data_IF_091169645897
#
_entry.id   IF_091169645897
#
_cell.length_a   1.000
_cell.length_b   1.000
_cell.length_c   1.000
_cell.angle_alpha   90.00
_cell.angle_beta   90.00
_cell.angle_gamma   90.00
#
_symmetry.space_group_name_H-M   'P 1'
#
loop_
_entity.id
_entity.type
_entity.pdbx_description
1 polymer ?
#
# COMPACT_ATOMS: atom_id res chain seq x y z
N UNK A 1 -7.18 -44.76 41.47
CA UNK A 1 -7.90 -43.46 41.75
C UNK A 1 -7.69 -42.33 41.95
N UNK A 2 -7.51 -41.32 41.94
CA UNK A 2 -7.96 -39.75 41.57
C UNK A 2 -7.59 -39.02 40.46
N UNK A 3 -8.64 -38.19 39.65
CA UNK A 3 -9.75 -37.53 39.74
C UNK A 3 -9.99 -36.64 38.85
N UNK A 4 -10.83 -36.66 37.99
CA UNK A 4 -10.89 -36.00 36.65
C UNK A 4 -10.75 -34.28 36.72
N UNK A 5 -9.97 -33.73 36.20
CA UNK A 5 -10.24 -32.18 35.94
C UNK A 5 -11.03 -32.12 34.57
N UNK A 6 -11.71 -30.81 35.02
CA UNK A 6 -12.99 -31.10 33.69
C UNK A 6 -12.33 -29.77 32.86
N UNK A 7 -13.00 -30.24 31.37
CA UNK A 7 -12.95 -29.70 30.69
C UNK A 7 -13.48 -27.87 30.35
N UNK A 8 -12.76 -26.86 29.25
CA UNK A 8 -12.65 -25.48 29.21
C UNK A 8 -14.13 -25.79 28.58
N UNK A 9 -15.42 -24.41 29.13
CA UNK A 9 -16.37 -24.63 28.28
C UNK A 9 -16.15 -23.64 27.11
N UNK A 10 -17.07 -24.07 26.00
CA UNK A 10 -17.39 -23.15 24.94
C UNK A 10 -18.41 -21.60 25.21
N UNK A 11 -17.86 -20.86 24.81
CA UNK A 11 -17.99 -19.42 23.75
C UNK A 11 -19.58 -18.61 24.43
N UNK A 12 -19.22 -17.92 24.90
CA UNK A 12 -20.20 -16.63 25.02
C UNK A 12 -19.66 -15.59 24.66
N UNK A 13 -19.42 -14.52 23.27
CA UNK A 13 -19.59 -13.32 23.22
C UNK A 13 -20.48 -13.25 22.01
N UNK A 14 -21.83 -12.66 22.99
CA UNK A 14 -23.27 -12.20 22.18
C UNK A 14 -22.54 -11.22 21.15
N UNK A 15 -23.25 -10.70 20.50
CA UNK A 15 -22.71 -9.38 19.41
C UNK A 15 -23.45 -8.35 19.53
N UNK A 16 -23.40 -7.57 19.04
CA UNK A 16 -24.26 -5.75 18.42
C UNK A 16 -23.46 -5.77 17.53
N UNK A 17 -24.18 -5.40 16.24
CA UNK A 17 -23.98 -4.63 15.14
C UNK A 17 -24.61 -3.44 15.36
N UNK A 18 -24.20 -2.55 15.06
CA UNK A 18 -25.25 -0.95 14.43
C UNK A 18 -24.68 -0.81 13.56
N UNK A 19 -25.55 -0.35 12.45
CA UNK A 19 -25.32 -0.05 10.58
C UNK A 19 -26.19 1.70 10.83
N UNK A 20 -24.69 1.99 11.19
CA UNK A 20 -25.33 3.72 10.31
C UNK A 20 -24.71 4.12 8.61
N UNK A 21 -25.91 3.91 7.97
CA UNK A 21 -26.39 3.97 6.73
C UNK A 21 -26.45 5.36 6.50
N UNK A 22 -25.54 6.27 6.07
CA UNK A 22 -25.73 7.77 5.94
C UNK A 22 -25.40 7.45 4.33
N UNK A 23 -26.73 7.98 3.51
CA UNK A 23 -27.26 7.72 2.47
C UNK A 23 -26.88 9.45 1.59
N UNK A 24 -25.58 9.76 0.89
CA UNK A 24 -25.43 11.03 0.47
C UNK A 24 -25.10 10.86 -0.96
N UNK A 25 -26.43 11.40 -1.69
CA UNK A 25 -26.39 11.36 -3.25
C UNK A 25 -25.77 12.67 -3.92
N UNK A 26 -24.77 12.16 -5.20
CA UNK A 26 -24.26 13.39 -5.25
C UNK A 26 -24.69 13.36 -6.29
N UNK A 27 -25.54 13.99 -7.25
CA UNK A 27 -26.61 14.16 -8.39
C UNK A 27 -25.91 16.12 -8.68
N UNK A 28 -25.02 16.01 -9.80
CA UNK A 28 -24.02 17.02 -9.82
C UNK A 28 -24.00 16.74 -11.56
N UNK A 29 -24.64 16.95 -12.51
CA UNK A 29 -24.68 17.52 -13.64
C UNK A 29 -24.56 18.89 -13.72
N UNK A 30 -23.55 19.38 -14.77
CA UNK A 30 -23.01 20.41 -14.88
C UNK A 30 -22.14 20.27 -16.48
N UNK A 31 -22.56 20.46 -17.40
CA UNK A 31 -21.80 20.80 -18.35
C UNK A 31 -21.40 22.14 -18.65
N UNK A 32 -20.20 23.00 -18.87
CA UNK A 32 -20.17 24.12 -19.16
C UNK A 32 -18.58 24.17 -19.63
N UNK A 33 -18.82 24.53 -21.17
CA UNK A 33 -17.84 24.61 -21.96
C UNK A 33 -17.81 26.13 -22.05
N UNK A 34 -16.49 26.71 -21.70
CA UNK A 34 -16.24 27.93 -22.41
C UNK A 34 -15.30 27.97 -23.17
N UNK A 35 -15.02 27.72 -24.72
CA UNK A 35 -14.03 27.94 -25.53
C UNK A 35 -13.78 29.50 -25.34
N UNK A 36 -12.37 29.82 -25.36
CA UNK A 36 -11.63 31.47 -25.29
C UNK A 36 -10.19 31.03 -26.33
N UNK A 37 -10.48 31.63 -27.32
CA UNK A 37 -9.17 31.25 -27.84
C UNK A 37 -8.78 32.69 -27.72
N UNK A 38 -7.53 33.22 -27.50
CA UNK A 38 -6.72 33.81 -28.21
C UNK A 38 -5.66 33.87 -28.46
N UNK A 39 -5.08 33.96 -30.26
CA UNK A 39 -3.88 34.27 -30.54
C UNK A 39 -3.10 35.42 -30.38
N UNK A 40 -2.02 36.20 -30.84
CA UNK A 40 -0.59 35.19 -30.61
C UNK A 40 0.11 36.31 -29.83
N UNK A 41 1.25 35.80 -30.05
CA UNK A 41 2.80 36.64 -29.80
C UNK A 41 3.16 37.45 -28.91
N UNK A 42 3.82 36.97 -28.10
CA UNK A 42 5.76 37.84 -28.17
C UNK A 42 6.85 36.75 -27.52
N UNK A 43 7.83 36.43 -28.64
CA UNK A 43 8.91 35.82 -28.31
C UNK A 43 9.68 36.91 -27.18
N UNK A 44 9.66 36.43 -25.96
CA UNK A 44 10.50 36.87 -25.19
C UNK A 44 11.75 35.38 -25.04
N UNK A 45 12.64 35.35 -25.68
CA UNK A 45 13.66 34.49 -25.32
C UNK A 45 14.39 34.65 -24.12
N UNK A 46 13.68 34.51 -22.77
CA UNK A 46 13.97 33.84 -21.55
C UNK A 46 14.53 32.80 -21.40
N UNK A 47 16.15 32.15 -21.67
CA UNK A 47 16.51 31.05 -21.40
C UNK A 47 15.90 30.84 -19.67
N UNK A 48 14.85 30.62 -19.82
CA UNK A 48 14.56 29.99 -18.30
C UNK A 48 15.36 28.86 -17.63
N UNK A 49 16.04 29.25 -16.99
CA UNK A 49 17.05 28.28 -15.91
C UNK A 49 16.15 26.95 -15.89
N UNK A 50 16.02 25.74 -16.04
CA UNK A 50 15.09 25.04 -15.63
C UNK A 50 15.18 24.28 -14.53
N UNK A 51 13.36 25.16 -14.01
CA UNK A 51 13.02 25.06 -12.36
C UNK A 51 13.55 23.51 -11.89
N UNK A 52 14.06 23.09 -10.74
CA UNK A 52 14.20 21.56 -10.35
C UNK A 52 13.01 21.16 -10.45
N UNK A 53 13.51 20.14 -11.43
CA UNK A 53 12.03 19.22 -11.87
C UNK A 53 12.38 17.95 -10.74
N UNK A 54 10.36 18.89 -10.35
CA UNK A 54 10.01 17.52 -9.03
C UNK A 54 10.15 15.72 -9.38
N UNK A 55 10.56 15.54 -7.64
CA UNK A 55 11.17 13.99 -8.04
C UNK A 55 10.00 13.32 -8.48
N UNK A 56 10.17 12.24 -9.41
CA UNK A 56 9.20 11.42 -9.93
C UNK A 56 8.29 11.14 -8.76
N UNK A 57 8.43 10.67 -7.58
CA UNK A 57 7.99 9.86 -6.43
C UNK A 57 6.81 10.78 -5.91
N UNK A 58 7.01 12.24 -5.79
CA UNK A 58 6.28 13.38 -5.09
C UNK A 58 4.58 13.67 -5.83
N UNK A 59 4.61 12.96 -6.91
CA UNK A 59 3.53 12.93 -8.30
C UNK A 59 2.07 12.53 -7.18
N UNK A 60 1.38 13.10 -7.03
CA UNK A 60 -0.16 12.91 -6.86
C UNK A 60 -0.58 11.26 -7.18
N UNK A 61 -0.47 11.00 -8.25
CA UNK A 61 -0.69 8.99 -8.07
C UNK A 61 0.51 8.00 -7.47
N UNK A 62 1.93 8.57 -7.11
CA UNK A 62 3.07 7.91 -6.35
C UNK A 62 2.43 7.96 -5.12
N UNK A 63 1.95 9.57 -4.53
CA UNK A 63 1.29 9.44 -2.96
C UNK A 63 0.05 8.86 -3.01
N UNK A 64 -0.90 8.50 -4.01
CA UNK A 64 -1.94 7.95 -3.84
C UNK A 64 -1.25 5.91 -3.71
N UNK A 65 -0.81 6.48 -4.67
CA UNK A 65 -0.15 4.21 -4.80
C UNK A 65 0.76 4.06 -3.45
N UNK A 66 1.34 4.54 -2.89
CA UNK A 66 2.04 4.46 -1.51
C UNK A 66 0.74 4.53 -0.03
N UNK A 67 -0.34 5.18 -0.33
CA UNK A 67 -1.44 5.07 0.38
C UNK A 67 -2.20 3.82 0.39
N UNK A 68 -2.27 3.46 -0.70
CA UNK A 68 -3.33 2.27 -0.85
C UNK A 68 -2.48 1.36 -0.84
N UNK A 69 -1.10 0.77 -1.06
CA UNK A 69 -0.26 -0.10 -0.29
C UNK A 69 0.04 -0.30 1.05
N UNK A 70 0.25 0.81 1.29
CA UNK A 70 0.00 0.98 3.35
C UNK A 70 -1.52 0.70 3.69
N UNK A 71 -2.42 0.40 2.92
CA UNK A 71 -4.18 0.46 3.22
C UNK A 71 -4.21 -0.95 3.11
N UNK A 72 -3.88 -1.84 1.62
CA UNK A 72 -3.60 -2.66 1.10
C UNK A 72 -3.94 -3.96 2.38
N UNK A 73 -2.53 -3.79 3.32
CA UNK A 73 -3.00 -5.31 4.48
C UNK A 73 -4.39 -5.04 4.91
N UNK A 74 -4.91 -4.23 5.75
CA UNK A 74 -6.05 -4.17 6.72
C UNK A 74 -7.12 -4.41 4.99
N UNK A 75 -7.26 -4.66 4.20
CA UNK A 75 -7.97 -4.84 3.49
C UNK A 75 -8.05 -6.60 2.62
N UNK A 76 -6.93 -7.18 3.14
CA UNK A 76 -5.98 -8.30 2.78
C UNK A 76 -5.83 -8.25 0.90
N UNK A 77 -5.79 -6.80 0.49
CA UNK A 77 -5.37 -6.76 -0.44
C UNK A 77 -3.72 -6.96 -1.17
N UNK A 78 -3.53 -8.35 -0.64
CA UNK A 78 -2.25 -8.68 -1.43
C UNK A 78 -1.42 -8.41 -2.47
N UNK A 79 -2.52 -8.98 -3.22
CA UNK A 79 -1.93 -9.02 -5.17
C UNK A 79 -1.70 -7.66 -5.30
N UNK A 80 -3.15 -6.56 -4.99
CA UNK A 80 -2.42 -4.78 -5.35
C UNK A 80 -1.43 -4.44 -4.86
N UNK A 81 -1.21 -4.60 -3.08
CA UNK A 81 -0.42 -4.19 -2.82
C UNK A 81 1.11 -4.63 -3.33
N UNK A 82 1.48 -5.78 -4.26
CA UNK A 82 2.45 -5.84 -4.28
C UNK A 82 2.70 -5.22 -5.88
N UNK A 83 1.43 -5.13 -6.75
CA UNK A 83 1.72 -4.50 -7.87
C UNK A 83 2.18 -3.26 -7.86
N UNK A 84 1.56 -2.35 -6.46
CA UNK A 84 1.80 -0.60 -6.03
C UNK A 84 3.15 -0.46 -5.48
N UNK A 85 3.61 -1.80 -4.63
CA UNK A 85 5.60 -1.57 -4.61
C UNK A 85 5.97 -1.85 -5.44
N UNK A 86 5.56 -2.62 -6.84
CA UNK A 86 6.54 -2.81 -7.72
C UNK A 86 6.93 -1.61 -8.15
N UNK A 87 6.01 -0.67 -8.44
CA UNK A 87 6.32 0.88 -8.68
C UNK A 87 7.34 1.73 -8.16
N UNK A 88 8.12 0.89 -8.17
CA UNK A 88 10.00 1.75 -7.15
C UNK A 88 9.92 3.11 -7.56
N UNK A 89 9.68 3.54 -8.89
CA UNK A 89 9.85 5.44 -9.02
C UNK A 89 8.88 6.36 -8.06
N UNK A 90 8.22 5.54 -7.40
CA UNK A 90 6.89 5.98 -6.89
C UNK A 90 7.94 6.11 -5.08
N UNK A 91 8.61 5.50 -4.71
CA UNK A 91 9.32 4.95 -3.65
C UNK A 91 10.34 6.32 -3.60
N UNK A 92 10.32 7.05 -2.70
CA UNK A 92 12.03 7.63 -2.66
C UNK A 92 12.65 6.65 -1.73
N UNK A 93 13.84 7.36 -1.48
CA UNK A 93 15.19 6.36 -0.56
C UNK A 93 14.60 6.27 0.81
N UNK A 94 13.97 7.27 1.34
CA UNK A 94 13.65 7.33 2.69
C UNK A 94 12.55 6.52 3.05
N UNK A 95 11.86 6.03 1.79
CA UNK A 95 10.47 5.09 1.60
C UNK A 95 11.17 3.98 1.76
N UNK A 96 12.36 3.23 1.31
CA UNK A 96 12.36 1.67 0.75
C UNK A 96 12.42 0.77 1.54
N UNK A 97 12.60 1.04 3.06
CA UNK A 97 12.47 -0.30 3.98
C UNK A 97 10.58 -0.30 3.89
N UNK A 98 10.14 1.05 3.92
CA UNK A 98 8.52 0.57 4.16
C UNK A 98 8.14 -0.21 3.01
N UNK A 99 8.37 0.17 2.09
CA UNK A 99 8.00 -0.59 0.47
C UNK A 99 8.50 -1.82 0.51
N UNK A 100 9.36 -2.04 0.69
CA UNK A 100 10.53 -3.95 1.17
C UNK A 100 9.46 -4.29 2.01
N UNK A 101 9.37 -3.83 3.02
CA UNK A 101 8.22 -4.72 4.37
C UNK A 101 6.74 -5.23 3.68
N UNK A 102 6.65 -3.82 2.82
CA UNK A 102 4.58 -4.28 2.67
C UNK A 102 5.15 -5.82 1.17
N UNK A 103 6.21 -5.10 0.42
CA UNK A 103 6.60 -6.35 -0.57
C UNK A 103 6.49 -7.75 0.60
N UNK A 104 7.51 -7.72 1.34
CA UNK A 104 7.71 -8.87 1.93
C UNK A 104 6.65 -9.55 2.40
N UNK A 105 5.68 -8.79 3.07
CA UNK A 105 4.57 -8.58 4.24
C UNK A 105 3.27 -9.57 2.69
N UNK A 106 3.17 -8.94 1.77
CA UNK A 106 2.34 -9.35 0.61
C UNK A 106 2.30 -10.80 -0.39
N UNK A 107 4.01 -11.13 -0.10
CA UNK A 107 4.56 -12.16 -0.51
C UNK A 107 4.03 -13.45 0.43
N UNK A 108 4.16 -13.33 1.88
CA UNK A 108 4.33 -13.73 3.28
C UNK A 108 3.02 -14.58 3.04
N UNK A 109 1.37 -13.62 2.54
CA UNK A 109 0.17 -13.51 2.51
C UNK A 109 -0.26 -14.49 1.67
N UNK A 110 0.36 -14.50 0.29
CA UNK A 110 0.11 -15.16 -1.03
C UNK A 110 0.95 -16.77 -1.18
N UNK A 111 1.67 -16.94 0.53
CA UNK A 111 2.47 -18.57 0.43
C UNK A 111 3.57 -18.07 -0.67
N UNK A 112 4.08 -17.32 -0.89
CA UNK A 112 5.08 -17.15 -2.39
C UNK A 112 6.85 -17.26 -1.21
N UNK A 113 6.85 -18.43 -0.31
CA UNK A 113 7.85 -17.72 0.52
C UNK A 113 9.23 -18.01 0.01
N UNK A 114 9.96 -18.23 -1.30
CA UNK A 114 10.67 -17.65 -2.27
C UNK A 114 10.74 -16.30 -2.46
N UNK A 115 10.16 -15.94 -3.13
CA UNK A 115 10.09 -14.55 -3.46
C UNK A 115 10.22 -13.60 -2.08
N UNK A 116 9.60 -14.00 -1.09
CA UNK A 116 9.36 -13.24 0.21
C UNK A 116 11.06 -12.91 0.91
N UNK A 117 11.64 -14.59 0.83
CA UNK A 117 13.28 -14.20 0.85
C UNK A 117 13.86 -13.67 0.32
N UNK A 118 13.53 -13.47 -0.99
CA UNK A 118 14.67 -12.61 -2.03
C UNK A 118 14.14 -11.36 -1.90
N UNK A 119 12.90 -10.96 -1.51
CA UNK A 119 12.55 -9.63 -1.82
C UNK A 119 12.91 -9.05 -0.12
N UNK A 120 13.04 -9.53 0.80
CA UNK A 120 13.44 -8.88 1.84
C UNK A 120 14.97 -8.95 2.57
N UNK A 121 16.12 -9.77 1.19
CA UNK A 121 17.21 -10.08 1.42
C UNK A 121 18.35 -8.63 1.68
N UNK A 122 17.61 -7.37 1.31
CA UNK A 122 18.36 -6.11 1.81
C UNK A 122 17.55 -5.27 3.07
N UNK A 123 16.90 -5.96 3.40
CA UNK A 123 15.83 -5.28 4.10
C UNK A 123 16.99 -5.05 5.62
N UNK A 124 16.67 -3.86 6.10
CA UNK A 124 17.28 -2.91 7.32
C UNK A 124 16.15 -3.46 8.73
N UNK A 125 15.01 -3.13 8.02
CA UNK A 125 14.19 -2.51 9.72
C UNK A 125 14.10 -4.31 10.11
N UNK A 126 14.02 -4.15 11.40
CA UNK A 126 13.86 -5.29 12.51
C UNK A 126 12.53 -6.07 12.16
N UNK A 127 10.81 -5.10 11.78
CA UNK A 127 10.22 -5.89 11.67
C UNK A 127 10.02 -7.02 10.04
N UNK A 128 10.93 -6.12 8.85
CA UNK A 128 11.22 -7.01 8.01
C UNK A 128 11.84 -8.49 7.60
N UNK A 129 13.00 -8.24 8.86
CA UNK A 129 13.79 -9.60 9.12
C UNK A 129 13.26 -10.17 9.69
N UNK A 130 12.00 -9.97 10.58
CA UNK A 130 11.01 -11.06 11.54
C UNK A 130 10.15 -11.86 10.30
N UNK A 131 9.46 -11.09 9.15
CA UNK A 131 9.09 -11.55 8.22
C UNK A 131 9.54 -12.54 7.55
N UNK A 132 11.06 -12.32 6.97
CA UNK A 132 11.89 -12.62 5.93
C UNK A 132 11.99 -14.25 6.97
N UNK A 133 12.39 -14.50 8.29
CA UNK A 133 12.69 -15.54 9.09
C UNK A 133 11.68 -16.56 8.92
N UNK A 134 10.47 -15.75 9.03
CA UNK A 134 9.10 -16.35 8.75
C UNK A 134 8.62 -17.44 7.73
N UNK A 135 8.79 -16.57 6.46
CA UNK A 135 9.44 -17.15 5.07
C UNK A 135 10.08 -18.39 5.03
N UNK A 136 11.53 -18.34 5.28
CA UNK A 136 12.18 -18.98 5.43
C UNK A 136 11.71 -20.37 6.58
N UNK A 137 11.13 -20.23 7.56
CA UNK A 137 10.75 -21.86 8.25
C UNK A 137 9.65 -22.20 7.13
N UNK A 138 8.93 -21.43 6.73
CA UNK A 138 7.56 -21.93 5.91
C UNK A 138 8.47 -22.71 4.79
N UNK A 139 9.51 -22.65 4.44
CA UNK A 139 10.51 -23.43 2.82
C UNK A 139 10.73 -24.55 3.61
N UNK A 140 11.18 -24.81 5.07
CA UNK A 140 11.98 -26.00 5.64
C UNK A 140 10.61 -26.81 6.13
N UNK A 141 10.32 -28.24 5.37
CA UNK A 141 9.13 -28.88 5.80
C UNK A 141 10.01 -29.49 6.65
#
# INVERSE_FOLDING_TARGET
>A
MPEQAPAPSPSETSGASEADDELIIIDGDAADDPAEEPTPAAAASSVARPKPDKPKHETAPCAKARQDAAAGPKSRSWKKVLELTSKRSCWSSAQQDERIHLEVWALLELGRFDDCVEAGRRAKSAPTKALVSTCTKQLKP
#
